data_IF_451483760437
#
_entry.id   IF_451483760437
#
_cell.length_a   1.000
_cell.length_b   1.000
_cell.length_c   1.000
_cell.angle_alpha   90.00
_cell.angle_beta   90.00
_cell.angle_gamma   90.00
#
_symmetry.space_group_name_H-M   'P 1'
#
loop_
_entity.id
_entity.type
_entity.pdbx_description
1 polymer ?
#
# COMPACT_ATOMS: atom_id res chain seq x y z
N UNK A 1 -17.06 3.35 -10.28
CA UNK A 1 -16.26 4.53 -10.47
C UNK A 1 -14.72 4.42 -10.91
N UNK A 2 -14.69 5.79 -12.17
CA UNK A 2 -13.03 5.45 -12.47
C UNK A 2 -12.87 4.50 -12.80
N UNK A 3 -13.30 3.46 -14.08
CA UNK A 3 -12.39 2.40 -14.58
C UNK A 3 -12.89 0.93 -13.54
N UNK A 4 -12.91 1.34 -12.51
CA UNK A 4 -12.80 -0.06 -10.95
C UNK A 4 -14.24 -0.31 -10.65
N UNK A 5 -14.18 -1.52 -10.55
CA UNK A 5 -15.66 -2.25 -10.37
C UNK A 5 -15.51 -2.24 -8.40
N UNK A 6 -17.03 -2.02 -7.89
CA UNK A 6 -17.25 -2.01 -6.53
C UNK A 6 -18.09 -3.10 -6.13
N UNK A 7 -17.52 -4.32 -5.35
CA UNK A 7 -18.38 -5.65 -4.89
C UNK A 7 -18.75 -5.32 -3.42
N UNK A 8 -19.86 -4.40 -2.97
CA UNK A 8 -20.48 -4.25 -1.90
C UNK A 8 -21.70 -4.87 -1.16
N UNK A 9 -21.86 -5.31 -0.56
CA UNK A 9 -23.36 -5.87 -0.09
C UNK A 9 -24.29 -4.56 -0.17
N UNK A 10 -25.33 -4.50 -0.15
CA UNK A 10 -26.35 -3.59 -0.50
C UNK A 10 -26.32 -2.53 0.67
N UNK A 11 -26.29 -2.88 1.83
CA UNK A 11 -26.30 -1.81 3.15
C UNK A 11 -24.71 -1.20 3.29
N UNK A 12 -23.77 -1.46 2.36
CA UNK A 12 -22.33 -0.81 2.51
C UNK A 12 -22.52 -0.06 0.95
N UNK A 13 -23.81 -0.43 0.01
CA UNK A 13 -22.97 0.41 -1.29
C UNK A 13 -23.02 1.95 -1.11
N UNK A 14 -23.49 2.77 -0.06
CA UNK A 14 -22.68 3.96 -0.13
C UNK A 14 -21.39 4.81 0.12
N UNK A 15 -20.80 3.22 0.85
CA UNK A 15 -19.01 3.48 1.21
C UNK A 15 -18.26 3.39 -0.09
N UNK A 16 -19.06 2.82 -1.17
CA UNK A 16 -18.04 2.66 -2.37
C UNK A 16 -17.80 3.59 -2.84
N UNK A 17 -18.41 4.89 -2.74
CA UNK A 17 -17.70 6.27 -3.22
C UNK A 17 -16.40 6.52 -2.14
N UNK A 18 -16.85 6.41 -0.90
CA UNK A 18 -15.56 6.68 -0.10
C UNK A 18 -13.92 5.45 -0.71
N UNK A 19 -14.13 4.71 -0.92
CA UNK A 19 -13.08 3.45 -1.07
C UNK A 19 -12.73 4.10 -2.42
N UNK A 20 -13.63 4.18 -3.64
CA UNK A 20 -13.46 5.13 -4.36
C UNK A 20 -12.44 6.01 -4.40
N UNK A 21 -12.65 6.92 -3.39
CA UNK A 21 -11.87 7.74 -3.32
C UNK A 21 -10.66 7.78 -2.57
N UNK A 22 -10.30 6.64 -2.42
CA UNK A 22 -9.01 6.11 -1.55
C UNK A 22 -8.20 5.21 -3.01
N UNK A 23 -9.16 4.59 -4.02
CA UNK A 23 -8.07 4.39 -5.09
C UNK A 23 -7.77 5.15 -5.87
N UNK A 24 -8.96 6.21 -6.31
CA UNK A 24 -8.12 7.37 -7.00
C UNK A 24 -7.00 8.05 -6.66
N UNK A 25 -6.88 8.20 -5.50
CA UNK A 25 -5.56 9.15 -5.02
C UNK A 25 -4.09 8.19 -4.89
N UNK A 26 -4.84 6.95 -4.53
CA UNK A 26 -2.99 5.92 -4.67
C UNK A 26 -2.85 6.21 -6.09
N UNK A 27 -4.04 5.90 -7.11
CA UNK A 27 -3.80 5.78 -8.38
C UNK A 27 -2.86 7.03 -9.18
N UNK A 28 -3.85 8.35 -8.49
CA UNK A 28 -3.25 9.31 -9.01
C UNK A 28 -0.94 9.73 -8.67
N UNK A 29 -0.91 9.38 -7.85
CA UNK A 29 0.54 8.67 -7.46
C UNK A 29 1.41 8.05 -8.11
N UNK A 30 0.22 7.16 -9.08
CA UNK A 30 1.14 5.58 -9.49
C UNK A 30 2.01 6.24 -10.64
N UNK A 31 2.56 5.17 -11.36
CA UNK A 31 3.14 5.50 -13.23
C UNK A 31 2.85 4.79 -13.77
N UNK A 32 3.12 4.40 -15.10
CA UNK A 32 3.23 3.77 -16.33
C UNK A 32 1.37 3.79 -16.23
N UNK A 33 0.75 2.49 -16.59
CA UNK A 33 -0.72 1.93 -16.51
C UNK A 33 -0.99 1.57 -15.06
N UNK A 34 -0.46 1.60 -14.40
CA UNK A 34 -1.47 1.57 -12.44
C UNK A 34 -1.93 3.30 -12.25
N UNK A 35 -1.63 3.88 -12.81
CA UNK A 35 -2.84 5.48 -12.58
C UNK A 35 -3.90 5.03 -13.29
N UNK A 36 -4.54 4.55 -14.62
CA UNK A 36 -5.92 3.79 -14.97
C UNK A 36 -6.08 2.29 -15.06
N UNK A 37 -5.05 1.69 -13.96
CA UNK A 37 -5.03 0.44 -13.84
C UNK A 37 -7.20 -0.11 -13.51
N UNK A 38 -7.79 -0.59 -14.55
CA UNK A 38 -9.02 -1.12 -13.59
C UNK A 38 -8.93 -2.53 -12.49
N UNK A 39 -9.46 -1.66 -11.17
CA UNK A 39 -9.28 -2.57 -9.86
C UNK A 39 -10.62 -3.14 -9.68
N UNK A 40 -10.98 -3.78 -9.33
CA UNK A 40 -11.88 -4.83 -8.35
C UNK A 40 -11.92 -5.16 -6.76
N UNK A 41 -12.29 -3.77 -6.10
CA UNK A 41 -12.48 -3.98 -4.91
C UNK A 41 -13.77 -5.02 -4.22
N UNK A 42 -13.62 -5.61 -3.78
CA UNK A 42 -14.41 -6.44 -3.11
C UNK A 42 -14.57 -6.53 -1.70
N UNK A 43 -15.64 -5.79 -1.29
CA UNK A 43 -16.08 -6.15 0.35
C UNK A 43 -15.81 -7.97 0.68
N UNK A 44 -15.05 -8.12 1.95
CA UNK A 44 -14.72 -9.59 2.61
C UNK A 44 -15.60 -9.51 3.62
N UNK A 45 -16.12 -9.99 4.10
CA UNK A 45 -16.32 -10.36 5.62
C UNK A 45 -15.97 -11.28 6.20
N UNK A 46 -15.56 -11.53 7.40
CA UNK A 46 -15.33 -13.41 7.63
C UNK A 46 -16.03 -13.34 8.75
N UNK A 47 -17.06 -14.13 7.97
CA UNK A 47 -18.32 -14.68 9.23
C UNK A 47 -18.45 -15.76 10.44
N UNK A 48 -17.01 -16.03 10.83
CA UNK A 48 -16.81 -17.04 11.04
C UNK A 48 -17.19 -16.93 12.78
N UNK A 49 -17.07 -15.59 13.10
CA UNK A 49 -17.08 -15.98 14.56
C UNK A 49 -18.07 -14.41 14.65
N UNK A 50 -18.86 -14.05 13.85
CA UNK A 50 -19.48 -12.97 13.60
C UNK A 50 -19.20 -12.06 12.71
N UNK A 51 -20.16 -10.75 12.43
CA UNK A 51 -19.84 -9.82 11.03
C UNK A 51 -18.84 -8.60 11.50
N UNK A 52 -18.29 -8.84 12.59
CA UNK A 52 -18.09 -7.71 13.45
C UNK A 52 -16.45 -8.15 14.01
N UNK A 53 -15.53 -9.34 13.54
CA UNK A 53 -14.49 -9.85 14.14
C UNK A 53 -13.42 -9.65 13.66
N UNK A 54 -12.47 -9.03 13.74
CA UNK A 54 -11.04 -9.19 12.90
C UNK A 54 -10.24 -9.91 12.64
N UNK A 55 -10.96 -11.45 11.88
CA UNK A 55 -10.46 -12.55 11.46
C UNK A 55 -9.58 -12.45 10.26
N UNK A 56 -8.35 -13.29 10.00
CA UNK A 56 -7.37 -13.18 9.29
C UNK A 56 -8.31 -13.93 7.99
N UNK A 57 -8.41 -12.61 7.27
CA UNK A 57 -8.79 -13.26 5.76
C UNK A 57 -7.92 -13.12 4.65
N UNK A 58 -7.73 -14.57 4.13
CA UNK A 58 -6.92 -14.77 3.52
C UNK A 58 -6.59 -13.92 1.57
N UNK A 59 -5.42 -13.04 1.32
CA UNK A 59 -5.28 -12.60 0.59
C UNK A 59 -5.74 -13.38 -0.70
N UNK A 60 -6.55 -12.42 -1.88
CA UNK A 60 -6.93 -13.21 -3.42
C UNK A 60 -5.47 -13.28 -3.62
N UNK A 61 -5.93 -13.92 -4.73
CA UNK A 61 -4.75 -14.44 -5.73
C UNK A 61 -5.03 -14.06 -7.04
N UNK A 62 -6.26 -13.11 -7.43
CA UNK A 62 -6.78 -12.91 -8.45
C UNK A 62 -5.69 -11.55 -9.07
N UNK A 63 -5.57 -11.10 -10.17
CA UNK A 63 -5.09 -9.93 -10.48
C UNK A 63 -6.23 -8.83 -10.28
N UNK A 64 -5.41 -7.63 -9.80
CA UNK A 64 -6.23 -6.52 -9.72
C UNK A 64 -7.23 -6.07 -8.76
N UNK A 65 -7.40 -7.45 -8.13
CA UNK A 65 -8.36 -7.70 -6.83
C UNK A 65 -8.28 -7.07 -5.44
N UNK A 66 -8.75 -6.12 -4.86
CA UNK A 66 -8.00 -5.97 -3.76
C UNK A 66 -9.66 -6.11 -2.69
N UNK A 67 -9.41 -6.44 -1.19
CA UNK A 67 -10.15 -6.60 -0.29
C UNK A 67 -10.36 -5.33 0.63
N UNK A 68 -12.08 -5.00 1.13
CA UNK A 68 -12.00 -4.28 1.83
C UNK A 68 -13.03 -4.83 2.93
N UNK A 69 -12.52 -4.66 4.44
CA UNK A 69 -13.57 -5.20 5.27
C UNK A 69 -14.77 -3.82 5.51
N UNK A 70 -15.52 -4.48 6.67
CA UNK A 70 -16.72 -3.74 7.23
C UNK A 70 -16.15 -2.71 7.87
N UNK A 71 -15.62 -2.15 8.86
CA UNK A 71 -15.01 -1.30 9.48
C UNK A 71 -14.13 -0.42 8.39
N UNK A 72 -14.82 1.24 8.65
CA UNK A 72 -13.94 2.06 8.05
C UNK A 72 -13.69 3.59 8.12
N UNK A 73 -12.91 4.51 7.91
CA UNK A 73 -12.50 5.18 8.29
C UNK A 73 -11.21 5.41 9.60
N UNK A 74 -10.59 6.14 10.00
CA UNK A 74 -9.54 6.34 10.74
C UNK A 74 -8.65 5.75 10.16
N UNK A 75 -7.72 4.01 10.89
CA UNK A 75 -6.63 3.69 10.83
C UNK A 75 -6.92 2.76 9.46
N UNK A 76 -8.28 2.34 8.79
CA UNK A 76 -8.67 1.63 7.95
C UNK A 76 -8.24 1.87 6.54
N UNK A 77 -8.54 3.71 6.47
CA UNK A 77 -7.79 4.65 5.22
C UNK A 77 -6.55 4.21 4.95
N UNK A 78 -5.64 4.24 5.69
CA UNK A 78 -4.55 3.69 5.23
C UNK A 78 -3.95 2.34 5.28
N UNK A 79 -4.76 1.23 6.21
CA UNK A 79 -4.69 -0.14 5.85
C UNK A 79 -5.01 -0.10 4.42
N UNK A 80 -6.36 0.18 3.82
CA UNK A 80 -7.13 -0.24 2.52
C UNK A 80 -6.06 0.53 1.14
N UNK A 81 -5.80 1.57 1.61
CA UNK A 81 -4.65 2.81 0.51
C UNK A 81 -3.29 1.21 0.89
N UNK A 82 -2.81 0.36 1.56
CA UNK A 82 -1.43 -0.17 1.32
C UNK A 82 -2.25 -1.13 0.32
N UNK A 83 -3.02 -1.78 0.72
CA UNK A 83 -3.41 -3.07 0.14
C UNK A 83 -3.82 -2.76 -1.68
N UNK A 84 -4.35 -1.49 -1.74
CA UNK A 84 -4.37 -0.99 -3.20
C UNK A 84 -2.93 -0.55 -4.07
N UNK A 85 -2.26 0.14 -3.08
CA UNK A 85 -1.27 0.23 -3.82
C UNK A 85 0.33 -1.17 -3.76
N UNK A 86 -0.21 -2.18 -3.04
CA UNK A 86 0.36 -3.50 -2.97
C UNK A 86 -0.13 -3.67 -4.30
N UNK A 87 -1.72 -4.30 -4.89
CA UNK A 87 -1.82 -4.86 -5.86
C UNK A 87 -1.65 -4.31 -7.41
N UNK A 88 -1.26 -2.82 -6.91
CA UNK A 88 -0.72 -1.88 -8.34
C UNK A 88 0.68 -2.57 -8.73
N UNK A 89 1.41 -2.52 -7.52
CA UNK A 89 2.82 -3.19 -7.63
C UNK A 89 3.47 -4.35 -7.75
N UNK A 90 2.79 -5.30 -6.63
CA UNK A 90 3.23 -6.55 -7.25
C UNK A 90 1.62 -7.65 -8.24
N UNK A 91 0.88 -6.96 -8.39
CA UNK A 91 -0.69 -7.59 -9.16
C UNK A 91 -1.34 -8.10 -8.68
N UNK A 92 -1.32 -8.65 -7.07
CA UNK A 92 -2.52 -9.07 -6.05
C UNK A 92 -2.15 -8.74 -5.08
N UNK A 93 -2.70 -8.97 -4.02
CA UNK A 93 -2.67 -8.92 -2.58
C UNK A 93 -1.72 -10.29 -2.20
N UNK A 94 -2.16 -11.44 -2.77
CA UNK A 94 -0.75 -12.54 -2.72
C UNK A 94 0.18 -12.15 -2.79
N UNK A 95 0.74 -11.48 -3.79
CA UNK A 95 1.89 -11.49 -4.36
C UNK A 95 2.49 -10.05 -3.45
N UNK A 96 1.25 -9.18 -2.90
CA UNK A 96 2.29 -8.28 -2.27
C UNK A 96 2.66 -8.58 -0.82
N UNK A 97 1.68 -9.54 -0.29
CA UNK A 97 2.08 -9.74 0.97
C UNK A 97 3.65 -10.74 0.61
N UNK A 98 4.15 -11.02 -0.32
CA UNK A 98 5.32 -11.48 -0.24
C UNK A 98 6.68 -10.74 -0.83
N UNK A 99 6.47 -9.28 -0.65
CA UNK A 99 7.23 -8.49 -0.65
C UNK A 99 8.35 -8.24 0.05
N UNK A 100 9.76 -8.93 -0.57
CA UNK A 100 10.60 -8.33 0.86
C UNK A 100 11.67 -7.30 0.09
N UNK A 101 11.49 -7.17 -1.33
CA UNK A 101 12.16 -6.14 -2.07
C UNK A 101 11.96 -4.41 -1.72
N UNK A 102 12.63 -3.70 -2.53
CA UNK A 102 12.18 -2.18 -2.54
C UNK A 102 10.98 -1.74 -2.92
N UNK A 103 10.35 -2.66 -3.92
CA UNK A 103 9.05 -2.65 -4.20
C UNK A 103 8.17 -2.02 -2.80
N UNK A 104 8.73 -2.51 -1.69
CA UNK A 104 7.89 -2.37 -0.75
C UNK A 104 7.84 -0.51 -0.29
N UNK A 105 8.77 0.36 -0.87
CA UNK A 105 9.10 1.67 -0.12
C UNK A 105 8.10 2.33 -1.58
N UNK A 106 8.52 2.05 -2.46
CA UNK A 106 7.54 1.70 -3.59
C UNK A 106 5.37 1.79 -3.19
N UNK A 107 5.40 0.66 -2.67
CA UNK A 107 4.34 0.63 -2.05
C UNK A 107 3.51 1.81 -1.14
N UNK A 108 4.64 1.95 0.34
CA UNK A 108 4.39 2.74 0.80
C UNK A 108 4.06 4.38 0.63
N UNK A 109 5.08 4.78 -0.23
CA UNK A 109 4.80 5.79 -0.71
C UNK A 109 3.56 6.13 -1.42
N UNK A 110 3.06 5.32 -2.34
CA UNK A 110 1.74 5.05 -3.03
C UNK A 110 0.76 5.19 -1.96
N UNK A 111 0.83 4.76 -1.00
CA UNK A 111 -0.57 4.55 -0.43
C UNK A 111 0.01 5.37 0.89
N UNK A 112 0.55 6.66 1.33
CA UNK A 112 1.13 7.41 2.29
C UNK A 112 1.17 8.94 1.30
N UNK A 113 1.53 9.40 0.69
CA UNK A 113 2.20 10.22 0.52
C UNK A 113 1.13 11.45 -0.20
N UNK A 114 -0.12 10.72 0.01
CA UNK A 114 -1.33 11.79 -0.58
C UNK A 114 -2.11 11.96 0.24
N UNK A 115 -1.92 11.75 1.49
CA UNK A 115 -2.63 12.10 3.09
C UNK A 115 -2.62 13.15 4.00
N UNK A 116 -3.29 13.97 4.20
CA UNK A 116 -2.57 15.00 4.85
C UNK A 116 -1.56 15.26 5.84
N UNK A 117 -1.73 14.12 6.81
CA UNK A 117 -0.48 13.78 7.85
C UNK A 117 -0.28 12.66 7.29
N UNK A 118 1.19 11.96 6.31
CA UNK A 118 1.59 10.72 5.90
C UNK A 118 2.58 10.12 6.82
N UNK A 119 2.96 11.08 7.36
CA UNK A 119 4.29 10.64 9.07
C UNK A 119 3.01 10.14 9.78
N UNK A 120 1.70 10.60 10.19
CA UNK A 120 0.97 10.29 10.99
C UNK A 120 0.15 8.73 10.48
N UNK A 121 0.49 8.89 9.34
CA UNK A 121 -0.23 7.54 8.59
C UNK A 121 0.46 6.14 8.46
N UNK A 122 1.83 6.93 8.09
CA UNK A 122 2.70 5.88 8.52
C UNK A 122 2.61 5.38 9.83
N UNK A 123 2.66 5.64 11.04
CA UNK A 123 2.75 5.43 12.39
C UNK A 123 1.35 4.32 12.17
N UNK A 124 0.27 4.96 11.98
CA UNK A 124 -1.18 4.26 12.06
C UNK A 124 -1.50 2.88 11.28
N UNK A 125 -0.59 2.24 10.53
CA UNK A 125 -0.49 2.01 9.49
C UNK A 125 0.45 0.54 9.86
N UNK A 126 1.33 0.63 10.66
CA UNK A 126 2.07 -0.19 11.43
C UNK A 126 1.53 -1.03 13.28
N UNK A 127 1.72 -1.49 13.05
CA UNK A 127 1.21 -2.94 14.00
C UNK A 127 1.93 -2.33 15.36
N UNK A 128 2.98 -1.46 15.43
CA UNK A 128 3.84 -1.22 16.52
C UNK A 128 3.76 -0.01 16.98
N UNK A 129 3.07 0.91 16.27
CA UNK A 129 2.85 2.55 15.79
C UNK A 129 4.49 3.35 15.71
N UNK A 130 5.03 2.55 15.12
CA UNK A 130 6.68 3.15 15.09
C UNK A 130 6.80 3.84 13.46
N UNK A 131 7.90 4.32 13.04
CA UNK A 131 8.12 5.34 12.15
C UNK A 131 9.59 4.77 11.72
N UNK A 132 10.26 3.88 12.61
CA UNK A 132 11.61 3.35 12.93
C UNK A 132 11.27 1.67 13.25
N UNK A 133 12.85 1.28 12.43
CA UNK A 133 13.15 -0.27 13.04
C UNK A 133 12.20 -0.88 11.54
N UNK A 134 12.27 -2.22 11.71
CA UNK A 134 11.55 -3.30 11.35
C UNK A 134 9.49 -3.31 11.47
N UNK A 135 8.72 -3.29 10.78
CA UNK A 135 7.96 -3.89 11.25
C UNK A 135 6.50 -4.65 10.43
N UNK A 136 5.39 -5.14 10.75
CA UNK A 136 4.25 -5.52 10.44
C UNK A 136 3.50 -4.30 9.62
N UNK A 137 3.11 -4.07 8.45
CA UNK A 137 2.19 -2.94 8.00
C UNK A 137 0.94 -3.46 7.77
N UNK A 138 0.04 -3.30 8.30
CA UNK A 138 -1.18 -3.62 8.74
C UNK A 138 -1.86 -3.34 7.27
N UNK A 139 -3.01 -4.21 6.52
CA UNK A 139 -3.77 -4.77 5.53
C UNK A 139 -5.34 -5.43 5.80
N UNK A 140 -5.93 -5.37 5.06
CA UNK A 140 -7.08 -5.82 5.28
C UNK A 140 -7.02 -7.33 5.06
N UNK A 141 -6.13 -7.96 4.59
CA UNK A 141 -5.62 -9.76 4.14
C UNK A 141 -4.29 -9.81 4.87
N UNK A 142 -3.96 -10.50 4.44
CA UNK A 142 -2.16 -10.87 5.11
C UNK A 142 -1.59 -9.45 4.93
N UNK A 143 -0.63 -9.54 6.10
CA UNK A 143 -0.66 -8.40 6.05
C UNK A 143 0.81 -8.22 5.29
N UNK A 144 1.63 -6.97 5.38
CA UNK A 144 2.63 -6.60 4.67
C UNK A 144 3.81 -6.39 5.35
N UNK A 145 5.25 -7.00 5.37
CA UNK A 145 6.68 -6.68 5.94
C UNK A 145 7.76 -5.27 5.81
N UNK A 146 7.72 -4.71 6.47
CA UNK A 146 8.80 -3.62 6.10
C UNK A 146 10.03 -3.73 6.81
N UNK A 147 11.58 -3.98 6.26
CA UNK A 147 12.64 -3.21 6.62
C UNK A 147 12.96 -3.05 7.64
N UNK A 148 13.77 -2.71 8.43
CA UNK A 148 14.37 -1.02 9.21
C UNK A 148 14.95 -0.18 7.73
N UNK A 149 15.90 -0.75 6.51
CA UNK A 149 15.91 -0.01 5.45
C UNK A 149 15.08 0.55 4.68
N UNK A 150 14.21 -0.30 5.04
CA UNK A 150 12.87 0.40 3.89
C UNK A 150 11.88 1.38 4.29
N UNK A 151 11.61 1.51 6.05
CA UNK A 151 11.75 2.49 6.75
C UNK A 151 12.01 3.36 6.77
N UNK A 152 13.43 3.64 7.07
CA UNK A 152 14.16 4.50 6.70
C UNK A 152 14.12 5.56 5.58
N UNK A 153 14.00 4.86 4.33
CA UNK A 153 14.03 5.39 3.12
C UNK A 153 12.24 6.22 3.40
N UNK A 154 11.50 5.21 3.26
CA UNK A 154 10.02 6.02 3.52
C UNK A 154 9.75 6.88 4.05
N UNK A 155 10.48 6.82 5.22
CA UNK A 155 10.54 8.63 6.31
C UNK A 155 11.15 9.18 6.02
N UNK A 156 11.90 9.22 5.44
CA UNK A 156 13.07 10.17 4.17
C UNK A 156 12.29 10.90 2.94
N UNK A 157 11.31 10.05 2.89
CA UNK A 157 10.13 10.41 1.52
C UNK A 157 9.43 10.76 2.13
N UNK A 158 8.71 10.92 3.18
CA UNK A 158 7.28 11.43 3.98
C UNK A 158 7.43 12.45 4.74
N UNK A 159 8.61 12.57 5.15
CA UNK A 159 9.21 13.89 6.25
C UNK A 159 9.46 15.07 5.22
N UNK A 160 10.31 15.00 4.29
CA UNK A 160 10.96 15.65 3.21
C UNK A 160 11.09 15.37 1.75
N UNK A 161 10.24 14.95 1.36
CA UNK A 161 9.97 15.11 -0.34
C UNK A 161 10.94 15.84 -1.32
N UNK A 162 11.67 15.26 -1.61
CA UNK A 162 12.78 16.09 -2.86
C UNK A 162 11.69 16.45 -3.85
N UNK A 163 12.00 17.87 -4.38
CA UNK A 163 11.25 17.92 -5.33
C UNK A 163 11.02 17.58 -6.47
N UNK A 164 10.27 17.29 -7.14
CA UNK A 164 10.12 16.41 -7.97
C UNK A 164 9.23 14.78 -7.75
N UNK A 165 9.83 14.13 -6.54
CA UNK A 165 9.50 12.92 -6.29
C UNK A 165 8.12 12.02 -6.84
N UNK A 166 7.00 12.60 -6.73
CA UNK A 166 5.96 12.08 -7.50
C UNK A 166 6.17 11.67 -9.19
N UNK A 167 6.78 12.98 -9.52
CA UNK A 167 7.43 12.97 -11.21
C UNK A 167 8.48 11.91 -11.22
N UNK A 168 9.40 11.70 -10.73
CA UNK A 168 10.21 10.56 -10.44
C UNK A 168 9.73 9.37 -10.20
N UNK A 169 8.66 8.68 -9.82
CA UNK A 169 7.97 7.91 -9.29
C UNK A 169 6.99 7.48 -10.93
N UNK A 170 6.25 8.48 -11.45
CA UNK A 170 5.91 8.07 -12.31
C UNK A 170 7.11 7.90 -14.02
N UNK A 171 8.56 8.63 -13.88
CA UNK A 171 9.26 8.11 -15.00
C UNK A 171 9.78 6.74 -14.99
N UNK A 172 10.01 7.12 -13.17
CA UNK A 172 11.10 5.63 -13.04
C UNK A 172 10.00 3.94 -12.61
N UNK A 173 8.84 4.04 -13.00
CA UNK A 173 7.85 3.33 -13.04
C UNK A 173 8.11 1.98 -12.78
N UNK A 174 8.56 1.46 -14.12
CA UNK A 174 8.83 0.18 -14.74
C UNK A 174 10.21 -0.46 -14.17
N UNK A 175 11.24 0.66 -13.55
CA UNK A 175 11.99 0.29 -12.58
C UNK A 175 11.92 0.07 -10.66
N UNK A 176 10.89 1.12 -10.28
CA UNK A 176 10.45 0.98 -8.99
C UNK A 176 9.88 -0.34 -8.49
N UNK A 177 9.01 -0.93 -9.93
CA UNK A 177 8.09 -2.16 -9.57
C UNK A 177 8.65 -3.25 -10.10
N UNK A 178 10.03 -3.46 -10.54
CA UNK A 178 10.87 -4.56 -10.91
C UNK A 178 11.15 -5.21 -9.95
N UNK A 179 10.59 -6.94 -9.77
CA UNK A 179 10.62 -7.64 -8.81
C UNK A 179 12.29 -7.55 -9.00
N UNK A 180 12.84 -7.97 -6.99
CA UNK A 180 14.23 -7.79 -6.72
C UNK A 180 15.02 -6.56 -6.82
N UNK A 181 14.40 -5.48 -7.52
CA UNK A 181 15.08 -3.79 -7.02
C UNK A 181 15.31 -3.98 -5.60
N UNK A 182 16.31 -2.92 -5.26
CA UNK A 182 16.57 -3.40 -3.99
C UNK A 182 16.39 -1.53 -3.59
N UNK A 183 16.17 -1.59 -1.99
CA UNK A 183 15.91 -0.01 -1.79
C UNK A 183 16.83 0.54 -1.90
N UNK A 184 18.15 0.38 -1.69
CA UNK A 184 19.10 1.41 -2.49
C UNK A 184 18.90 1.66 -3.64
N UNK A 185 18.21 1.32 -4.27
CA UNK A 185 17.99 1.66 -5.89
C UNK A 185 16.66 2.62 -5.79
N UNK A 186 15.72 2.03 -5.15
CA UNK A 186 14.49 2.80 -5.12
C UNK A 186 15.17 4.34 -4.68
N UNK A 187 15.68 4.03 -3.67
CA UNK A 187 15.92 5.61 -3.00
C UNK A 187 16.98 6.46 -4.01
N UNK A 188 17.91 5.76 -4.85
CA UNK A 188 18.34 6.73 -5.45
C UNK A 188 17.78 6.91 -6.67
N UNK A 189 17.37 6.65 -7.29
CA UNK A 189 15.69 6.97 -8.21
C UNK A 189 14.50 7.89 -7.73
N UNK A 190 14.45 7.96 -6.44
CA UNK A 190 13.60 9.31 -5.85
C UNK A 190 14.09 10.03 -5.59
N UNK A 191 15.73 10.19 -5.88
CA UNK A 191 16.67 10.95 -5.05
C UNK A 191 16.73 11.96 -3.41
N UNK A 192 16.70 10.35 -2.99
CA UNK A 192 16.75 10.39 -1.20
C UNK A 192 17.99 9.70 -0.86
N UNK A 193 18.63 9.87 0.46
CA UNK A 193 19.59 9.05 0.69
C UNK A 193 19.29 7.55 0.66
N UNK A 194 20.49 6.74 0.14
CA UNK A 194 19.97 4.84 0.61
C UNK A 194 20.23 4.45 2.05
N UNK A 195 19.48 3.49 2.05
CA UNK A 195 18.71 2.81 3.69
C UNK A 195 20.23 2.82 4.17
N UNK A 196 20.44 2.31 5.53
CA UNK A 196 21.90 2.15 5.94
C UNK A 196 22.31 0.77 6.45
N UNK A 197 20.74 -0.40 6.47
CA UNK A 197 20.46 -1.54 6.41
C UNK A 197 20.23 -2.44 5.20
N UNK A 198 20.39 -3.20 5.05
CA UNK A 198 20.19 -4.29 3.44
C UNK A 198 18.48 -4.37 3.78
N UNK A 199 17.93 -5.06 2.67
CA UNK A 199 16.62 -5.54 2.70
C UNK A 199 16.80 -7.14 3.47
N UNK A 200 16.44 -7.54 4.80
CA UNK A 200 16.44 -8.72 5.42
C UNK A 200 14.89 -8.63 5.73
N UNK A 201 14.32 -9.42 5.23
CA UNK A 201 13.17 -10.63 5.56
C UNK A 201 13.81 -11.82 5.90
N UNK A 202 14.41 -11.87 7.47
CA UNK A 202 14.66 -13.37 7.88
C UNK A 202 13.44 -14.13 7.78
N UNK A 203 13.57 -15.24 7.33
CA UNK A 203 12.48 -16.10 7.24
C UNK A 203 12.12 -17.00 9.11
#
# INVERSE_FOLDING_TARGET
HGGSRYCAFPEWAPRTGTWAGVVDRVQAVAGGSAHDRPLVVRQRIDARYGPGTDAAIPALTGAGQVTVGTAWGGNRVPEFSSAVAAVLVAGSEAAGSELCDGRMVTVMWLSLSWQDDPMGALRRVRLDDSVTGSAIVLSPTDPLSMTEGQTDVVRRLLEKPPAGTGARVKEHWAELTAPGVTTARVAELLGVPGPKKADSCED
#
